data_IF_427548052397
#
_entry.id   IF_427548052397
#
_cell.length_a   1.000
_cell.length_b   1.000
_cell.length_c   1.000
_cell.angle_alpha   90.00
_cell.angle_beta   90.00
_cell.angle_gamma   90.00
#
_symmetry.space_group_name_H-M   'P 1'
#
loop_
_entity.id
_entity.type
_entity.pdbx_description
1 polymer ?
#
# COMPACT_ATOMS: atom_id res chain seq x y z
N UNK A 1 -13.68 -14.95 0.11
CA UNK A 1 -15.06 -15.08 -0.69
C UNK A 1 -15.95 -13.60 0.11
N UNK A 2 -16.68 -12.65 -0.49
CA UNK A 2 -17.68 -12.28 -0.66
C UNK A 2 -19.17 -13.15 -0.32
N UNK A 3 -20.09 -12.23 -0.07
CA UNK A 3 -21.38 -13.01 0.24
C UNK A 3 -21.62 -13.38 -1.38
N UNK A 4 -21.84 -12.58 -2.28
CA UNK A 4 -22.26 -12.44 -3.77
C UNK A 4 -21.22 -13.17 -4.52
N UNK A 5 -20.23 -13.43 -3.73
CA UNK A 5 -18.96 -14.97 -4.99
C UNK A 5 -19.44 -15.89 -4.21
N UNK A 6 -20.18 -16.01 -3.13
CA UNK A 6 -20.07 -17.41 -2.53
C UNK A 6 -21.82 -17.75 -2.98
N UNK A 7 -22.49 -16.92 -2.97
CA UNK A 7 -24.35 -17.00 -3.71
C UNK A 7 -23.74 -17.15 -5.61
N UNK A 8 -23.02 -16.78 -5.99
CA UNK A 8 -22.82 -17.20 -7.37
C UNK A 8 -22.40 -18.03 -7.66
N UNK A 9 -21.45 -18.60 -7.35
CA UNK A 9 -20.78 -20.13 -7.28
C UNK A 9 -21.80 -20.51 -7.14
N UNK A 10 -22.58 -20.65 -5.68
CA UNK A 10 -23.22 -22.08 -5.35
C UNK A 10 -24.67 -22.22 -6.72
N UNK A 11 -25.17 -21.01 -7.21
CA UNK A 11 -25.73 -21.23 -8.55
C UNK A 11 -25.76 -21.70 -9.87
N UNK A 12 -24.58 -21.27 -10.07
CA UNK A 12 -23.53 -21.78 -11.11
C UNK A 12 -23.62 -23.20 -10.65
N UNK A 13 -23.04 -23.38 -9.65
CA UNK A 13 -22.71 -25.25 -9.53
C UNK A 13 -24.15 -26.07 -9.52
N UNK A 14 -25.24 -25.35 -8.93
CA UNK A 14 -26.65 -25.86 -8.97
C UNK A 14 -26.87 -25.93 -9.87
N UNK A 15 -27.06 -25.00 -10.95
CA UNK A 15 -27.52 -24.56 -11.75
C UNK A 15 -28.79 -23.72 -11.95
N UNK A 16 -28.98 -23.44 -10.33
CA UNK A 16 -29.94 -22.62 -10.18
C UNK A 16 -30.17 -21.27 -10.53
N UNK A 17 -31.76 -21.17 -10.95
CA UNK A 17 -31.61 -19.44 -11.79
C UNK A 17 -32.68 -18.52 -10.36
N UNK A 18 -32.40 -17.62 -11.00
CA UNK A 18 -33.25 -16.63 -9.65
C UNK A 18 -34.36 -16.46 -9.09
N UNK A 19 -35.21 -17.15 -10.14
CA UNK A 19 -36.71 -17.41 -9.84
C UNK A 19 -36.45 -18.21 -9.27
N UNK A 20 -36.09 -19.13 -9.67
CA UNK A 20 -36.19 -20.68 -9.36
C UNK A 20 -35.95 -20.74 -7.16
N UNK A 21 -34.84 -20.32 -6.79
CA UNK A 21 -34.24 -19.67 -5.92
C UNK A 21 -35.13 -19.41 -4.79
N UNK A 22 -35.69 -18.17 -5.28
CA UNK A 22 -36.50 -17.17 -4.64
C UNK A 22 -38.17 -18.27 -4.93
N UNK A 23 -38.60 -18.99 -5.55
CA UNK A 23 -39.63 -19.56 -5.08
C UNK A 23 -39.66 -20.22 -4.36
N UNK A 24 -38.28 -20.79 -4.10
CA UNK A 24 -38.17 -22.13 -2.80
C UNK A 24 -37.84 -21.79 -1.90
N UNK A 25 -37.41 -20.78 -1.56
CA UNK A 25 -36.72 -19.62 0.19
C UNK A 25 -37.81 -18.54 0.07
N UNK A 26 -39.49 -18.15 -0.88
CA UNK A 26 -40.29 -17.53 -0.44
C UNK A 26 -39.84 -15.65 -0.39
N UNK A 27 -38.75 -15.93 -1.82
CA UNK A 27 -38.31 -14.62 -1.43
C UNK A 27 -38.62 -14.04 -2.82
N UNK A 28 -38.57 -12.68 -3.34
CA UNK A 28 -38.71 -11.98 -4.54
C UNK A 28 -37.24 -12.16 -5.48
N UNK A 29 -37.52 -12.70 -6.81
CA UNK A 29 -36.28 -13.06 -7.84
C UNK A 29 -35.35 -11.75 -7.96
N UNK A 30 -36.12 -10.72 -8.07
CA UNK A 30 -35.34 -9.15 -8.04
C UNK A 30 -34.57 -8.60 -6.73
N UNK A 31 -34.95 -9.60 -5.86
CA UNK A 31 -34.24 -9.28 -4.37
C UNK A 31 -32.97 -10.36 -4.39
N UNK A 32 -33.04 -11.68 -5.05
CA UNK A 32 -32.26 -12.53 -4.89
C UNK A 32 -30.63 -12.26 -6.12
N UNK A 33 -31.20 -11.31 -7.15
CA UNK A 33 -31.12 -10.95 -8.36
C UNK A 33 -29.67 -9.58 -7.58
N UNK A 34 -29.95 -9.20 -6.35
CA UNK A 34 -29.58 -7.56 -6.10
C UNK A 34 -28.50 -8.94 -5.11
N UNK A 35 -28.90 -9.23 -4.23
CA UNK A 35 -27.97 -10.50 -3.48
C UNK A 35 -26.92 -10.97 -4.65
N UNK A 36 -27.42 -11.51 -5.41
CA UNK A 36 -26.47 -12.10 -6.41
C UNK A 36 -25.20 -11.28 -6.83
N UNK A 37 -25.67 -9.98 -7.08
CA UNK A 37 -24.59 -8.91 -7.82
C UNK A 37 -24.30 -7.89 -6.54
N UNK A 38 -24.13 -8.38 -5.66
CA UNK A 38 -23.51 -7.34 -4.70
C UNK A 38 -24.10 -6.09 -4.53
N UNK A 39 -25.19 -5.59 -5.01
CA UNK A 39 -25.75 -4.33 -5.06
C UNK A 39 -26.26 -4.25 -3.33
N UNK A 40 -27.32 -5.73 -3.37
CA UNK A 40 -27.49 -5.83 -1.45
C UNK A 40 -26.50 -6.25 -0.56
N UNK A 41 -26.05 -6.02 0.11
CA UNK A 41 -26.07 -6.82 1.25
C UNK A 41 -27.09 -7.66 2.08
N UNK A 42 -26.53 -8.51 2.74
CA UNK A 42 -27.30 -9.59 3.56
C UNK A 42 -27.75 -8.87 4.46
N UNK A 43 -28.70 -8.87 5.36
CA UNK A 43 -29.19 -8.36 6.53
C UNK A 43 -28.39 -9.69 7.39
N UNK A 44 -27.91 -9.35 8.92
CA UNK A 44 -27.45 -9.94 10.10
C UNK A 44 -28.77 -10.84 10.52
N UNK A 45 -28.67 -11.83 10.76
CA UNK A 45 -29.95 -12.96 10.94
C UNK A 45 -30.91 -13.12 10.16
N UNK A 46 -30.74 -12.61 9.25
CA UNK A 46 -31.73 -13.01 7.89
C UNK A 46 -32.21 -14.09 7.75
N UNK A 47 -33.62 -14.87 8.52
CA UNK A 47 -34.03 -16.18 8.14
C UNK A 47 -33.95 -16.68 6.98
N UNK A 48 -33.49 -15.81 5.62
CA UNK A 48 -33.61 -16.38 4.23
C UNK A 48 -32.12 -17.11 4.09
N UNK A 49 -30.47 -16.78 4.72
CA UNK A 49 -29.44 -17.44 4.86
C UNK A 49 -29.48 -19.17 5.14
N UNK A 50 -30.43 -19.38 6.21
CA UNK A 50 -30.48 -20.78 6.44
C UNK A 50 -31.49 -21.56 5.20
N UNK A 51 -32.89 -20.84 4.83
CA UNK A 51 -32.96 -21.53 3.71
C UNK A 51 -32.01 -21.49 2.55
N UNK A 52 -31.27 -20.96 1.91
CA UNK A 52 -30.83 -20.40 0.90
C UNK A 52 -29.53 -22.10 1.50
N UNK A 53 -29.29 -22.21 2.33
CA UNK A 53 -28.33 -23.15 3.09
C UNK A 53 -28.69 -24.39 2.50
N UNK A 54 -30.29 -24.24 3.30
CA UNK A 54 -31.03 -26.00 2.85
C UNK A 54 -31.66 -26.31 1.56
N UNK A 55 -31.61 -25.47 0.61
CA UNK A 55 -32.07 -25.47 -0.39
C UNK A 55 -30.76 -26.30 -1.17
N UNK A 56 -29.40 -24.92 -0.89
CA UNK A 56 -28.62 -25.72 -1.68
C UNK A 56 -27.70 -27.07 -1.43
N UNK A 57 -27.51 -27.28 -0.18
CA UNK A 57 -27.36 -28.63 0.34
C UNK A 57 -28.29 -29.86 0.13
N UNK A 58 -29.67 -29.54 -0.69
CA UNK A 58 -30.63 -30.96 -1.02
C UNK A 58 -29.64 -30.92 -2.40
N UNK A 59 -29.32 -30.02 -3.49
CA UNK A 59 -28.82 -29.70 -4.63
C UNK A 59 -27.96 -30.62 -4.99
N UNK A 60 -26.97 -30.15 -4.03
CA UNK A 60 -25.27 -30.61 -3.97
C UNK A 60 -25.34 -32.03 -3.55
N UNK A 61 -25.92 -33.21 -4.39
CA UNK A 61 -26.07 -34.42 -4.39
C UNK A 61 -24.96 -35.27 -4.79
N UNK A 62 -24.21 -34.76 -5.88
CA UNK A 62 -23.22 -35.55 -6.85
C UNK A 62 -21.62 -35.57 -6.50
N UNK A 63 -20.89 -36.51 -6.53
CA UNK A 63 -19.88 -36.33 -5.70
C UNK A 63 -18.76 -35.44 -6.14
N UNK A 64 -18.99 -34.43 -7.88
CA UNK A 64 -18.06 -33.69 -7.94
C UNK A 64 -18.89 -32.13 -8.09
N UNK A 65 -20.30 -32.12 -7.45
CA UNK A 65 -20.71 -31.17 -6.83
C UNK A 65 -20.13 -31.05 -4.97
N UNK A 66 -20.16 -32.00 -3.90
CA UNK A 66 -19.63 -31.88 -3.36
C UNK A 66 -18.08 -31.48 -3.05
N UNK A 67 -17.68 -32.19 -3.96
CA UNK A 67 -15.92 -32.16 -3.77
C UNK A 67 -15.46 -30.56 -4.06
N UNK A 68 -16.28 -29.92 -5.20
CA UNK A 68 -16.05 -28.34 -5.66
C UNK A 68 -16.37 -27.66 -4.88
N UNK A 69 -17.20 -28.07 -4.16
CA UNK A 69 -17.91 -27.07 -2.40
C UNK A 69 -17.21 -26.95 -1.46
N UNK A 70 -16.63 -28.13 -1.18
CA UNK A 70 -15.43 -28.63 -0.15
C UNK A 70 -13.95 -27.51 -0.68
N UNK A 71 -13.66 -27.50 -2.02
CA UNK A 71 -12.76 -27.24 -2.29
C UNK A 71 -12.80 -25.27 -2.60
N UNK A 72 -14.07 -24.80 -2.56
CA UNK A 72 -14.23 -23.50 -2.73
C UNK A 72 -14.11 -23.25 -1.04
N UNK A 73 -14.76 -23.65 -0.14
CA UNK A 73 -14.71 -23.87 1.01
C UNK A 73 -13.66 -23.61 1.99
N UNK A 74 -12.80 -24.66 1.78
CA UNK A 74 -10.92 -25.05 2.21
C UNK A 74 -10.52 -23.58 1.32
N UNK A 75 -10.54 -23.16 0.28
CA UNK A 75 -10.07 -22.00 -0.53
C UNK A 75 -10.37 -20.88 0.21
N UNK A 76 -11.71 -20.24 0.61
CA UNK A 76 -11.92 -19.12 0.92
C UNK A 76 -12.59 -18.91 2.47
N UNK A 77 -12.12 -20.02 3.14
CA UNK A 77 -13.10 -19.83 4.81
C UNK A 77 -11.18 -20.69 5.20
N UNK A 78 -11.78 -20.82 6.90
CA UNK A 78 -11.08 -21.37 8.10
C UNK A 78 -11.75 -22.57 8.17
N UNK A 79 -13.09 -22.77 8.02
CA UNK A 79 -14.10 -23.81 7.92
C UNK A 79 -12.92 -24.96 7.53
N UNK A 80 -13.16 -26.27 8.28
CA UNK A 80 -12.76 -27.77 8.34
C UNK A 80 -13.63 -28.59 7.78
N UNK A 81 -14.57 -29.14 6.82
CA UNK A 81 -15.61 -29.40 6.23
C UNK A 81 -15.07 -31.11 6.73
N UNK A 82 -15.77 -31.36 8.08
CA UNK A 82 -15.75 -32.99 7.64
C UNK A 82 -16.70 -33.60 6.99
N UNK A 83 -16.42 -34.98 6.65
CA UNK A 83 -17.00 -35.68 5.66
C UNK A 83 -18.44 -36.41 6.39
N UNK A 84 -18.67 -36.16 7.79
CA UNK A 84 -19.75 -36.38 8.60
C UNK A 84 -20.82 -35.23 8.98
N UNK A 85 -20.16 -33.74 8.45
CA UNK A 85 -20.55 -32.72 9.29
C UNK A 85 -22.13 -32.50 8.36
N UNK A 86 -23.04 -32.33 8.52
CA UNK A 86 -23.88 -31.49 8.07
C UNK A 86 -23.88 -30.49 7.33
N UNK A 87 -23.86 -31.01 5.48
CA UNK A 87 -23.85 -29.73 4.36
C UNK A 87 -24.46 -28.25 4.67
N UNK A 88 -26.05 -28.71 5.52
CA UNK A 88 -26.62 -27.77 5.38
C UNK A 88 -25.76 -26.83 6.53
N UNK A 89 -25.30 -27.33 7.41
CA UNK A 89 -24.91 -26.45 8.78
C UNK A 89 -23.38 -25.46 7.89
N UNK A 90 -22.73 -26.66 7.11
CA UNK A 90 -21.64 -25.94 6.98
C UNK A 90 -21.82 -25.17 5.79
N UNK A 91 -22.84 -25.22 4.87
CA UNK A 91 -23.06 -23.94 4.28
C UNK A 91 -23.94 -22.58 4.79
N UNK A 92 -24.47 -22.86 6.08
CA UNK A 92 -25.17 -21.90 6.82
C UNK A 92 -23.84 -21.09 6.97
N UNK A 93 -22.92 -21.65 7.73
CA UNK A 93 -22.00 -21.04 8.39
C UNK A 93 -21.16 -20.58 7.42
N UNK A 94 -21.21 -21.00 6.13
CA UNK A 94 -19.92 -20.47 5.18
C UNK A 94 -20.37 -19.13 4.70
N UNK A 95 -21.37 -19.49 4.26
CA UNK A 95 -22.79 -18.25 4.18
C UNK A 95 -22.96 -16.78 4.74
N UNK A 96 -22.74 -17.29 6.09
CA UNK A 96 -22.67 -15.85 7.40
C UNK A 96 -21.40 -15.93 7.95
N UNK A 97 -19.99 -16.86 7.27
CA UNK A 97 -18.54 -16.14 7.61
C UNK A 97 -18.83 -14.81 6.70
N UNK A 98 -18.17 -13.63 7.35
CA UNK A 98 -17.52 -12.74 7.02
C UNK A 98 -16.60 -12.45 6.59
N UNK A 99 -16.21 -12.66 5.73
CA UNK A 99 -14.33 -12.23 5.62
C UNK A 99 -14.07 -11.28 6.57
N UNK A 100 -12.75 -12.05 7.34
CA UNK A 100 -12.11 -11.90 8.48
C UNK A 100 -11.93 -10.35 7.77
N UNK A 101 -11.61 -9.62 8.14
CA UNK A 101 -11.03 -7.83 7.63
C UNK A 101 -10.24 -8.84 7.11
N UNK A 102 -9.83 -8.80 5.97
CA UNK A 102 -8.97 -9.32 5.29
C UNK A 102 -7.69 -8.15 5.34
N UNK A 103 -6.32 -9.06 6.25
CA UNK A 103 -5.40 -8.79 6.24
C UNK A 103 -4.11 -7.79 4.97
N UNK A 104 -4.86 -6.98 4.40
CA UNK A 104 -5.24 -6.76 2.97
C UNK A 104 -6.31 -5.57 2.74
N UNK A 105 -7.05 -5.31 3.39
CA UNK A 105 -8.23 -4.36 2.90
C UNK A 105 -7.33 -3.02 2.78
N UNK A 106 -7.65 -2.06 2.13
CA UNK A 106 -7.38 -1.29 1.89
C UNK A 106 -7.88 0.27 2.76
N UNK A 107 -9.05 -0.06 3.59
CA UNK A 107 -9.35 0.89 4.59
C UNK A 107 -8.86 -0.05 5.60
N UNK A 108 -8.36 -1.38 5.87
CA UNK A 108 -7.16 -1.54 7.29
C UNK A 108 -6.09 -0.88 7.38
N UNK A 109 -5.78 -0.52 5.36
CA UNK A 109 -4.01 0.01 5.59
C UNK A 109 -4.40 1.31 5.21
N UNK A 110 -5.36 1.95 5.22
CA UNK A 110 -5.81 3.69 5.34
C UNK A 110 -5.82 3.99 7.15
N UNK A 111 -6.94 3.30 7.65
CA UNK A 111 -6.27 3.51 9.18
C UNK A 111 -5.36 2.83 9.71
N UNK A 112 -4.25 2.10 9.38
CA UNK A 112 -2.97 2.30 9.98
C UNK A 112 -1.86 2.52 9.60
N UNK A 113 -2.00 3.44 8.10
CA UNK A 113 -1.16 4.95 7.61
C UNK A 113 -1.88 6.14 8.83
N UNK A 114 -3.28 5.98 8.85
CA UNK A 114 -3.61 7.39 9.50
C UNK A 114 -3.26 7.54 10.77
N UNK A 115 -3.17 6.24 11.34
CA UNK A 115 -2.80 5.93 13.06
C UNK A 115 -0.92 5.52 12.98
N UNK A 116 -0.39 5.74 11.74
CA UNK A 116 0.96 5.40 11.86
C UNK A 116 1.71 6.27 13.16
N UNK A 117 2.03 6.40 14.14
CA UNK A 117 3.27 6.83 14.90
C UNK A 117 4.40 6.57 14.63
N UNK A 118 5.27 6.99 15.15
CA UNK A 118 6.58 6.72 14.73
C UNK A 118 7.09 5.82 16.04
N UNK A 119 6.84 4.35 16.37
CA UNK A 119 7.00 3.55 16.87
C UNK A 119 8.32 3.64 16.79
N UNK A 120 9.67 4.13 17.53
CA UNK A 120 10.89 3.05 17.78
C UNK A 120 10.90 1.93 17.47
N UNK A 121 11.41 1.16 15.84
CA UNK A 121 11.86 -0.13 15.58
C UNK A 121 12.79 -0.09 17.66
N UNK A 122 12.59 -0.97 18.43
CA UNK A 122 13.82 -1.33 19.07
C UNK A 122 14.11 -2.83 18.60
N UNK A 123 15.46 -2.48 17.63
CA UNK A 123 16.21 -3.57 18.05
C UNK A 123 16.62 -3.57 19.52
N UNK A 124 16.71 -4.44 20.74
CA UNK A 124 17.49 -4.85 21.60
C UNK A 124 18.75 -4.42 20.98
N UNK A 125 19.28 -3.52 21.71
CA UNK A 125 21.15 -2.89 20.82
C UNK A 125 21.99 -4.15 21.42
N UNK A 126 21.32 -5.19 21.12
CA UNK A 126 22.10 -6.83 21.42
C UNK A 126 21.93 -7.66 19.88
N UNK A 127 20.85 -7.01 19.39
CA UNK A 127 20.48 -8.09 18.34
C UNK A 127 21.06 -7.26 17.08
N UNK A 128 21.14 -5.96 17.30
CA UNK A 128 21.74 -4.95 16.20
C UNK A 128 22.91 -4.74 16.34
N UNK A 129 23.96 -5.40 17.28
CA UNK A 129 25.22 -5.50 16.94
C UNK A 129 25.96 -6.98 16.37
N UNK A 130 24.94 -7.91 16.82
CA UNK A 130 25.04 -9.41 16.26
C UNK A 130 24.47 -9.36 14.49
N UNK A 131 24.09 -8.50 13.95
CA UNK A 131 24.08 -8.13 12.97
C UNK A 131 24.79 -7.41 11.92
N UNK A 132 25.53 -7.01 12.61
CA UNK A 132 26.53 -6.38 12.44
C UNK A 132 28.16 -6.51 11.78
N UNK A 133 27.99 -8.26 11.82
CA UNK A 133 29.33 -8.39 11.53
C UNK A 133 29.37 -9.42 10.59
N UNK A 134 29.43 -8.42 8.86
CA UNK A 134 29.67 -9.95 8.23
C UNK A 134 30.59 -10.59 8.00
N UNK A 135 31.69 -10.90 8.85
CA UNK A 135 33.54 -11.25 8.69
C UNK A 135 33.58 -11.37 7.64
N UNK A 136 34.91 -12.06 7.38
CA UNK A 136 35.83 -11.75 6.44
C UNK A 136 35.10 -11.54 4.83
N UNK A 137 35.06 -10.01 4.42
CA UNK A 137 34.98 -9.62 3.18
C UNK A 137 35.47 -10.05 2.04
N UNK A 138 35.27 -10.66 0.82
CA UNK A 138 35.81 -10.91 0.25
C UNK A 138 35.49 -9.90 -1.15
N UNK A 139 36.45 -9.16 -2.37
CA UNK A 139 35.86 -8.58 -3.45
C UNK A 139 34.81 -8.91 -3.82
N UNK A 140 34.11 -10.28 -3.96
CA UNK A 140 33.01 -10.70 -4.52
C UNK A 140 32.94 -11.86 -4.10
N UNK A 141 31.34 -11.81 -3.70
CA UNK A 141 30.81 -12.91 -2.65
C UNK A 141 29.53 -13.22 -3.95
N UNK A 142 29.03 -14.32 -3.84
CA UNK A 142 27.61 -15.23 -4.71
C UNK A 142 27.22 -15.92 -3.69
N UNK A 143 26.24 -15.77 -3.56
CA UNK A 143 24.68 -16.23 -2.94
C UNK A 143 23.66 -16.63 -3.82
N UNK A 144 23.21 -18.29 -3.00
CA UNK A 144 21.98 -18.96 -4.33
C UNK A 144 20.99 -19.06 -4.24
N UNK A 145 19.82 -18.64 -4.77
CA UNK A 145 18.60 -19.01 -4.35
C UNK A 145 18.36 -17.62 -3.69
N UNK A 146 16.96 -17.96 -3.15
CA UNK A 146 16.24 -16.73 -2.51
C UNK A 146 16.82 -16.66 -0.95
N UNK A 147 17.36 -17.64 -0.47
CA UNK A 147 18.28 -17.35 0.98
C UNK A 147 19.42 -16.61 0.76
N UNK A 148 19.73 -16.86 -0.34
CA UNK A 148 21.23 -15.96 -0.41
C UNK A 148 21.19 -15.02 -0.75
N UNK A 149 19.86 -14.40 -2.01
CA UNK A 149 19.04 -13.07 -2.07
C UNK A 149 19.29 -12.11 -0.59
N UNK A 150 18.74 -13.01 0.11
CA UNK A 150 17.75 -12.48 1.55
C UNK A 150 19.33 -12.14 2.48
N UNK A 151 20.75 -13.25 2.29
CA UNK A 151 21.69 -12.86 3.16
C UNK A 151 22.50 -11.26 2.01
N UNK A 152 22.54 -11.92 0.81
CA UNK A 152 23.34 -10.62 0.35
C UNK A 152 22.45 -9.40 0.43
N UNK A 153 20.60 -9.00 0.18
CA UNK A 153 20.81 -7.91 0.95
C UNK A 153 21.03 -7.48 2.85
N UNK A 154 21.27 -8.21 3.35
CA UNK A 154 21.42 -7.97 4.87
C UNK A 154 22.92 -7.50 4.63
N UNK A 155 23.86 -8.28 4.58
CA UNK A 155 25.16 -8.28 3.72
C UNK A 155 25.45 -6.77 3.61
N UNK A 156 24.79 -6.42 2.35
CA UNK A 156 24.95 -5.06 1.96
C UNK A 156 24.57 -3.87 2.97
N UNK A 157 23.54 -4.14 3.68
CA UNK A 157 23.10 -2.87 4.68
C UNK A 157 23.91 -3.14 5.89
N UNK A 158 24.50 -3.97 6.26
CA UNK A 158 25.20 -3.98 7.18
C UNK A 158 26.52 -3.55 6.68
N UNK A 159 27.19 -3.90 5.51
CA UNK A 159 28.20 -2.85 5.09
C UNK A 159 28.27 -1.37 4.89
N UNK A 160 26.74 -0.97 4.54
CA UNK A 160 26.38 0.55 4.42
C UNK A 160 26.73 1.48 6.42
N UNK A 161 26.00 -0.05 7.13
CA UNK A 161 26.05 0.64 8.37
C UNK A 161 27.46 1.15 8.86
N UNK A 162 28.26 0.40 8.49
CA UNK A 162 30.19 0.11 8.83
C UNK A 162 30.68 1.57 7.95
N UNK A 163 30.08 1.78 7.20
CA UNK A 163 30.48 3.13 6.19
C UNK A 163 30.00 4.68 6.98
N UNK A 164 31.36 4.50 7.55
CA UNK A 164 30.51 6.47 8.20
C UNK A 164 30.19 7.92 7.79
N UNK A 165 30.63 7.39 6.45
CA UNK A 165 29.99 8.62 4.95
C UNK A 165 28.51 8.68 4.85
N UNK A 166 27.98 9.19 4.93
CA UNK A 166 26.72 9.39 4.23
C UNK A 166 26.68 9.25 2.81
N UNK A 167 25.64 8.40 2.31
CA UNK A 167 25.69 8.28 0.61
C UNK A 167 23.83 7.94 0.13
N UNK A 168 24.08 7.93 -0.97
CA UNK A 168 22.49 8.30 -1.56
C UNK A 168 22.69 6.38 -2.32
N UNK A 169 21.88 5.64 -1.53
CA UNK A 169 21.92 4.16 -2.02
C UNK A 169 20.98 4.53 -3.32
N UNK A 170 21.35 3.38 -4.46
CA UNK A 170 20.65 3.50 -5.42
C UNK A 170 19.68 1.81 -5.77
N UNK A 171 18.37 1.65 -5.75
CA UNK A 171 17.92 0.71 -5.16
C UNK A 171 16.79 0.76 -6.58
N UNK A 172 16.66 -0.98 -7.26
CA UNK A 172 16.07 -0.92 -8.51
C UNK A 172 15.71 -2.53 -8.04
N UNK A 173 14.37 -2.91 -8.21
CA UNK A 173 13.84 -4.58 -8.52
C UNK A 173 12.59 -4.21 -9.22
N UNK A 174 12.89 -5.52 -10.23
CA UNK A 174 11.45 -5.60 -10.60
C UNK A 174 11.18 -7.09 -11.00
N UNK A 175 11.95 -7.65 -9.68
CA UNK A 175 11.78 -9.31 -8.94
C UNK A 175 10.42 -9.31 -8.59
N UNK A 176 9.77 -10.31 -8.15
CA UNK A 176 8.84 -10.57 -7.11
C UNK A 176 9.34 -9.96 -5.80
N UNK A 177 8.34 -9.58 -5.03
CA UNK A 177 8.48 -9.18 -3.46
C UNK A 177 8.77 -9.79 -2.81
N UNK A 178 8.18 -11.18 -2.75
CA UNK A 178 7.89 -12.33 -2.25
C UNK A 178 9.29 -13.13 -1.19
N UNK A 179 10.45 -12.49 -1.78
CA UNK A 179 11.73 -13.06 -1.07
C UNK A 179 12.16 -11.85 0.00
N UNK A 180 11.69 -10.85 0.08
CA UNK A 180 11.38 -9.79 0.81
C UNK A 180 10.28 -10.13 2.07
N UNK A 181 8.95 -10.01 1.40
CA UNK A 181 7.96 -10.08 2.65
C UNK A 181 6.99 -11.54 3.14
N UNK A 182 7.56 -12.55 2.32
CA UNK A 182 7.11 -14.17 3.08
C UNK A 182 7.69 -14.28 4.43
N UNK A 183 8.99 -14.20 4.92
CA UNK A 183 9.22 -14.18 6.20
C UNK A 183 9.06 -12.83 7.18
N UNK A 184 7.89 -13.01 8.06
CA UNK A 184 8.07 -11.75 8.74
C UNK A 184 9.09 -11.67 9.76
N UNK A 185 9.66 -12.53 9.82
CA UNK A 185 11.36 -12.50 11.19
C UNK A 185 12.11 -11.59 10.33
N UNK A 186 12.74 -12.11 8.64
CA UNK A 186 13.36 -11.70 7.68
C UNK A 186 13.37 -10.23 7.59
N UNK A 187 12.18 -10.08 7.54
CA UNK A 187 10.97 -8.37 6.86
C UNK A 187 11.41 -7.75 8.29
N UNK A 188 11.33 -8.21 9.42
CA UNK A 188 11.33 -7.32 10.44
C UNK A 188 13.39 -6.81 10.62
N UNK A 189 14.03 -7.97 10.10
CA UNK A 189 15.48 -7.64 10.40
C UNK A 189 15.62 -6.70 9.50
N UNK A 190 14.82 -7.04 8.01
CA UNK A 190 15.46 -5.96 6.82
C UNK A 190 15.21 -4.49 7.35
N UNK A 191 14.18 -3.93 7.19
CA UNK A 191 13.26 -3.04 8.14
C UNK A 191 13.76 -2.41 9.20
N UNK A 192 14.82 -3.18 10.44
CA UNK A 192 15.64 -2.36 11.13
C UNK A 192 16.75 -2.09 10.66
N UNK A 193 17.12 -2.85 9.74
CA UNK A 193 18.83 -2.41 9.25
C UNK A 193 18.65 -1.35 8.30
N UNK A 194 17.38 -1.27 7.33
CA UNK A 194 17.19 0.16 6.95
C UNK A 194 16.80 1.68 7.49
N UNK A 195 16.37 0.86 8.30
CA UNK A 195 15.92 2.37 9.24
C UNK A 195 17.08 2.86 9.96
N UNK A 196 17.99 2.43 10.63
CA UNK A 196 19.49 2.81 10.95
C UNK A 196 19.99 3.10 9.85
N UNK A 197 20.15 2.55 8.36
CA UNK A 197 20.76 3.03 7.55
C UNK A 197 20.07 5.10 7.29
N UNK A 198 19.32 4.28 7.14
CA UNK A 198 18.15 6.19 7.03
C UNK A 198 18.63 7.41 8.09
N UNK A 199 18.73 6.53 9.50
CA UNK A 199 19.35 7.39 10.61
C UNK A 199 20.50 8.09 10.50
N UNK A 200 21.65 7.29 9.36
CA UNK A 200 22.41 7.49 9.47
C UNK A 200 22.64 8.65 8.45
N UNK A 201 21.79 9.39 8.33
CA UNK A 201 21.41 10.53 7.07
C UNK A 201 21.72 9.27 5.45
N UNK A 202 22.01 8.42 5.80
CA UNK A 202 21.57 7.79 4.37
C UNK A 202 20.72 8.14 3.78
N UNK A 203 20.32 8.40 2.05
CA UNK A 203 19.31 8.61 1.30
C UNK A 203 19.28 7.47 0.55
N UNK A 204 18.49 7.44 -0.06
CA UNK A 204 17.58 6.41 -0.83
C UNK A 204 16.88 7.04 -2.52
N UNK A 205 17.30 6.38 -3.55
CA UNK A 205 16.69 6.97 -4.69
C UNK A 205 16.44 5.50 -5.64
N UNK A 206 15.13 5.22 -5.15
CA UNK A 206 14.53 3.60 -5.60
C UNK A 206 13.39 3.85 -7.09
N UNK A 207 13.84 3.32 -8.06
CA UNK A 207 13.14 2.90 -9.49
C UNK A 207 12.22 2.08 -8.80
N UNK A 208 10.16 2.32 -9.28
CA UNK A 208 10.16 1.38 -9.66
C UNK A 208 9.21 0.82 -10.49
N UNK A 209 8.94 -0.53 -10.23
CA UNK A 209 7.80 -1.10 -11.17
C UNK A 209 5.91 -0.91 -11.24
N UNK A 210 5.92 0.23 -11.86
CA UNK A 210 4.24 0.68 -11.76
C UNK A 210 3.30 -0.61 -12.77
N UNK A 211 3.87 -1.21 -13.31
CA UNK A 211 3.25 -2.32 -14.38
C UNK A 211 2.96 -3.86 -13.17
N UNK A 212 2.52 -3.46 -12.03
CA UNK A 212 2.33 -4.86 -10.88
C UNK A 212 0.63 -4.65 -10.83
N UNK A 213 0.77 -6.04 -10.52
CA UNK A 213 -1.00 -6.52 -9.86
C UNK A 213 -1.21 -5.65 -8.50
N UNK A 214 -2.16 -5.36 -8.47
CA UNK A 214 -3.14 -4.54 -7.57
C UNK A 214 -2.31 -4.50 -6.27
N UNK A 215 -2.41 -5.49 -5.78
CA UNK A 215 -2.35 -6.92 -4.21
C UNK A 215 -0.76 -6.14 -4.53
N UNK A 216 -0.37 -6.57 -5.15
CA UNK A 216 1.26 -6.51 -5.31
C UNK A 216 1.69 -5.08 -4.58
N UNK A 217 1.15 -3.90 -5.63
CA UNK A 217 1.25 -2.91 -5.13
C UNK A 217 0.85 -2.40 -3.86
N UNK A 218 -0.37 -2.82 -3.48
CA UNK A 218 -0.35 -2.41 -2.09
C UNK A 218 0.33 -3.05 -0.95
N UNK A 219 0.54 -4.24 -1.07
CA UNK A 219 1.67 -4.80 -0.32
C UNK A 219 3.25 -4.03 -0.09
N UNK A 220 3.23 -4.08 -1.89
CA UNK A 220 4.68 -3.10 -1.59
C UNK A 220 4.62 -1.39 -0.78
N UNK A 221 3.31 -0.78 -1.23
CA UNK A 221 3.33 0.30 -0.46
C UNK A 221 3.34 -0.21 0.87
N UNK A 222 2.51 -0.63 1.64
CA UNK A 222 2.61 -1.25 3.22
C UNK A 222 3.83 -0.93 3.87
N UNK A 223 4.91 -1.98 2.91
CA UNK A 223 6.34 -2.15 3.29
C UNK A 223 7.06 -0.77 3.73
N UNK A 224 6.65 -0.01 2.79
CA UNK A 224 7.86 1.16 2.34
C UNK A 224 7.14 2.31 2.48
N UNK A 225 5.76 2.52 3.21
CA UNK A 225 5.21 3.93 3.60
C UNK A 225 5.84 4.10 5.13
N UNK A 226 6.49 3.39 5.89
CA UNK A 226 6.84 3.92 7.21
C UNK A 226 8.20 4.64 6.65
N UNK A 227 8.75 4.26 5.52
CA UNK A 227 10.18 4.38 5.06
C UNK A 227 10.72 5.62 4.65
N UNK A 228 8.90 6.05 3.81
CA UNK A 228 8.74 6.72 2.46
C UNK A 228 8.45 7.81 4.09
N UNK A 229 7.62 7.78 4.71
CA UNK A 229 7.70 9.12 6.04
C UNK A 229 8.83 9.12 6.51
N UNK A 230 9.85 8.93 6.73
CA UNK A 230 11.44 9.35 6.56
C UNK A 230 11.99 11.23 5.61
N UNK A 231 11.18 10.54 4.85
CA UNK A 231 11.43 12.49 3.84
C UNK A 231 12.96 11.80 3.29
N UNK A 232 13.47 10.52 3.26
CA UNK A 232 15.07 10.57 2.67
C UNK A 232 15.28 10.16 1.87
N UNK A 233 13.49 9.54 0.80
CA UNK A 233 13.96 8.65 -0.24
C UNK A 233 13.06 9.42 -1.57
N UNK A 234 13.88 9.35 -2.57
CA UNK A 234 12.85 9.88 -3.28
C UNK A 234 12.90 8.51 -4.94
N UNK A 235 11.65 8.51 -5.05
CA UNK A 235 10.64 7.53 -5.94
C UNK A 235 10.68 7.80 -7.39
N UNK A 236 11.37 6.78 -8.06
CA UNK A 236 11.07 7.32 -9.91
C UNK A 236 10.45 5.98 -10.38
N UNK A 237 10.24 6.11 -11.51
CA UNK A 237 9.44 5.05 -12.07
C UNK A 237 9.70 4.88 -14.04
N UNK A 238 9.90 3.73 -14.65
CA UNK A 238 9.91 4.10 -16.38
C UNK A 238 8.49 4.10 -16.62
N UNK A 239 8.10 4.88 -16.99
CA UNK A 239 6.71 4.20 -18.37
C UNK A 239 6.97 3.34 -19.69
N UNK A 240 8.19 3.41 -19.79
CA UNK A 240 8.31 1.89 -21.02
C UNK A 240 8.10 0.71 -20.30
N UNK A 241 7.12 0.09 -21.03
CA UNK A 241 7.58 -1.41 -20.92
C UNK A 241 7.74 -2.45 -21.25
N UNK A 242 8.43 -3.25 -20.63
CA UNK A 242 9.39 -4.13 -20.91
C UNK A 242 8.09 -5.59 -20.86
N UNK A 243 8.58 -6.79 -21.47
CA UNK A 243 8.45 -7.76 -21.65
C UNK A 243 8.07 -8.80 -20.34
N UNK A 244 8.90 -8.07 -19.09
CA UNK A 244 9.21 -8.37 -18.30
C UNK A 244 9.55 -10.23 -17.78
N UNK A 245 10.56 -10.51 -18.99
CA UNK A 245 11.10 -12.34 -18.84
C UNK A 245 12.03 -11.85 -18.34
N UNK A 246 13.28 -11.26 -18.73
CA UNK A 246 14.32 -11.05 -18.11
C UNK A 246 13.94 -9.64 -16.74
N UNK A 247 14.33 -10.33 -15.61
CA UNK A 247 14.07 -9.57 -14.13
C UNK A 247 15.22 -9.22 -13.74
N UNK A 248 15.61 -8.19 -12.99
CA UNK A 248 17.29 -7.43 -12.26
C UNK A 248 16.84 -6.65 -10.86
N UNK A 249 17.79 -7.01 -10.09
CA UNK A 249 17.65 -6.41 -9.02
C UNK A 249 18.97 -5.98 -8.50
N UNK A 250 18.86 -4.56 -8.40
CA UNK A 250 20.39 -3.79 -8.62
C UNK A 250 20.25 -2.90 -6.82
N UNK A 251 20.92 -3.27 -5.49
CA UNK A 251 21.02 -2.11 -4.85
C UNK A 251 22.29 -1.93 -4.93
N UNK A 252 23.05 -0.54 -4.81
CA UNK A 252 24.08 0.12 -4.98
C UNK A 252 24.36 1.75 -3.84
N UNK A 253 25.44 0.97 -3.26
CA UNK A 253 25.86 2.20 -2.46
C UNK A 253 27.18 2.46 -2.40
N UNK A 254 27.23 3.54 -3.44
CA UNK A 254 28.35 3.99 -4.17
C UNK A 254 30.01 4.23 -3.51
N UNK A 255 29.70 4.11 -2.26
CA UNK A 255 31.32 4.09 -1.60
C UNK A 255 31.08 2.61 -1.12
N UNK A 256 30.59 1.66 -0.62
CA UNK A 256 30.60 0.72 -0.02
C UNK A 256 30.50 -0.68 -0.68
N UNK A 257 29.21 -0.97 -1.39
CA UNK A 257 29.04 -2.25 -2.22
C UNK A 257 28.03 -1.88 -3.20
N UNK A 258 27.60 -2.79 -3.89
CA UNK A 258 26.62 -3.31 -4.61
C UNK A 258 26.60 -4.88 -4.32
N UNK A 259 24.66 -4.85 -4.45
CA UNK A 259 24.38 -6.37 -4.93
C UNK A 259 23.47 -5.86 -5.62
N UNK A 260 23.52 -7.08 -7.30
CA UNK A 260 23.26 -7.33 -8.47
C UNK A 260 22.75 -8.72 -8.49
N UNK A 261 21.42 -8.95 -9.24
CA UNK A 261 20.74 -10.40 -9.67
C UNK A 261 20.20 -10.50 -11.20
N UNK A 262 20.14 -11.34 -11.40
CA UNK A 262 19.34 -11.52 -13.10
C UNK A 262 18.15 -12.95 -12.93
N UNK A 263 17.22 -12.95 -12.77
CA UNK A 263 16.43 -13.94 -12.89
C UNK A 263 15.32 -13.87 -14.33
N UNK A 264 14.42 -14.88 -14.59
CA UNK A 264 13.97 -15.49 -15.62
C UNK A 264 12.32 -15.31 -15.32
N UNK A 265 11.66 -14.66 -15.51
CA UNK A 265 10.07 -14.11 -14.65
C UNK A 265 10.31 -14.69 -13.53
N UNK A 266 9.69 -15.54 -12.67
CA UNK A 266 9.65 -16.07 -11.08
C UNK A 266 10.49 -16.72 -10.62
N UNK A 267 11.58 -17.26 -11.80
CA UNK A 267 12.67 -18.01 -11.29
C UNK A 267 13.68 -17.95 -10.47
N UNK A 268 13.42 -17.31 -9.20
CA UNK A 268 14.30 -16.68 -8.17
C UNK A 268 14.97 -17.81 -7.39
N UNK A 269 14.76 -19.15 -7.31
CA UNK A 269 15.15 -19.90 -6.70
C UNK A 269 16.34 -20.71 -6.85
N UNK A 270 17.04 -20.11 -8.55
CA UNK A 270 17.99 -20.67 -8.83
C UNK A 270 19.01 -19.95 -9.55
N UNK A 271 18.86 -18.08 -9.04
CA UNK A 271 19.45 -17.25 -9.23
C UNK A 271 20.95 -17.31 -8.41
N UNK A 272 21.80 -16.85 -8.76
CA UNK A 272 23.48 -16.08 -8.25
C UNK A 272 23.13 -14.67 -7.72
N UNK A 273 23.24 -14.23 -6.74
CA UNK A 273 23.07 -12.60 -5.84
C UNK A 273 24.35 -12.58 -5.88
N UNK A 274 25.08 -11.59 -6.47
CA UNK A 274 26.30 -11.16 -6.34
C UNK A 274 26.53 -9.83 -5.41
N UNK A 275 27.67 -10.10 -4.94
CA UNK A 275 27.32 -9.05 -3.44
C UNK A 275 29.23 -8.53 -4.45
N UNK A 276 29.16 -7.44 -4.17
CA UNK A 276 30.52 -6.38 -4.84
C UNK A 276 31.15 -5.21 -3.90
N UNK A 277 32.20 -5.58 -3.30
CA UNK A 277 33.02 -4.56 -2.55
C UNK A 277 34.12 -3.98 -3.22
N UNK A 278 34.15 -4.29 -4.40
CA UNK A 278 35.46 -3.28 -5.22
C UNK A 278 35.10 -2.24 -5.93
N UNK A 279 35.82 -1.11 -6.02
CA UNK A 279 34.97 -0.13 -6.94
C UNK A 279 34.52 -0.14 -7.93
N UNK A 280 35.41 -0.96 -8.75
CA UNK A 280 35.79 -0.65 -10.12
C UNK A 280 33.88 -1.37 -10.85
N UNK A 281 33.38 -2.38 -10.28
CA UNK A 281 32.43 -2.97 -10.22
C UNK A 281 31.20 -2.33 -9.69
N UNK A 282 31.55 -1.72 -8.44
CA UNK A 282 30.65 -0.26 -7.84
C UNK A 282 30.10 0.47 -8.78
N UNK A 283 31.35 1.16 -9.44
CA UNK A 283 31.01 2.09 -10.12
C UNK A 283 30.60 2.05 -12.03
N UNK A 284 31.13 0.87 -12.73
CA UNK A 284 30.05 -0.41 -13.48
C UNK A 284 28.48 -0.26 -13.05
N UNK A 285 28.26 -0.43 -12.26
CA UNK A 285 26.40 -0.87 -11.89
C UNK A 285 26.49 0.00 -11.86
N UNK A 286 26.67 1.33 -10.78
CA UNK A 286 26.45 2.72 -10.60
C UNK A 286 26.28 3.44 -12.08
N UNK A 287 26.88 3.21 -12.69
CA UNK A 287 26.55 4.18 -14.51
C UNK A 287 25.15 3.48 -15.03
N UNK A 288 26.04 1.80 -14.89
CA UNK A 288 24.29 1.51 -15.45
C UNK A 288 22.72 1.81 -14.78
N UNK A 289 22.62 2.14 -13.74
CA UNK A 289 21.60 2.53 -12.93
C UNK A 289 20.93 4.02 -13.36
N UNK A 290 22.44 4.66 -13.22
CA UNK A 290 21.85 6.04 -13.86
C UNK A 290 21.59 6.06 -14.80
N UNK A 291 21.89 5.55 -16.67
CA UNK A 291 21.49 5.34 -17.44
C UNK A 291 19.92 4.71 -17.57
N UNK A 292 19.71 4.04 -16.53
CA UNK A 292 18.70 3.80 -16.45
C UNK A 292 17.43 4.43 -16.17
N UNK A 293 18.23 5.25 -14.92
CA UNK A 293 17.58 6.21 -14.24
C UNK A 293 16.93 7.44 -14.84
N UNK A 294 17.74 8.05 -16.04
CA UNK A 294 17.69 8.74 -16.95
C UNK A 294 16.37 8.49 -18.27
N UNK A 295 15.84 7.73 -17.70
CA UNK A 295 14.65 6.72 -18.85
C UNK A 295 13.06 7.22 -18.10
N UNK A 296 13.74 7.35 -16.15
CA UNK A 296 12.65 7.50 -15.76
C UNK A 296 11.84 8.67 -15.28
N UNK A 297 11.11 9.12 -14.62
CA UNK A 297 10.38 10.14 -14.06
C UNK A 297 10.14 9.52 -12.64
N UNK A 298 10.19 10.78 -11.61
CA UNK A 298 9.73 10.67 -10.38
C UNK A 298 8.21 10.22 -10.57
N UNK A 299 8.02 9.69 -9.29
CA UNK A 299 6.81 8.88 -8.92
C UNK A 299 5.85 9.92 -8.14
N UNK A 300 7.05 10.31 -6.93
CA UNK A 300 5.81 11.28 -5.85
C UNK A 300 6.88 11.85 -5.31
N UNK A 301 6.35 13.35 -5.27
CA UNK A 301 7.13 14.27 -4.13
C UNK A 301 6.95 14.45 -2.70
N UNK A 302 7.52 13.91 -1.98
CA UNK A 302 7.61 13.56 -0.62
C UNK A 302 8.10 14.70 0.59
N UNK A 303 7.10 15.21 1.22
CA UNK A 303 6.84 16.00 2.43
C UNK A 303 7.20 15.93 3.25
N UNK A 304 7.62 16.57 4.16
CA UNK A 304 8.12 16.35 5.80
C UNK A 304 8.09 17.64 6.52
N UNK A 305 7.75 17.38 7.94
CA UNK A 305 7.22 18.81 8.84
C UNK A 305 8.87 19.85 8.58
N UNK A 306 9.94 19.01 8.38
CA UNK A 306 11.38 19.66 8.04
C UNK A 306 11.60 20.58 6.70
N UNK A 307 10.84 20.55 5.66
CA UNK A 307 11.07 20.56 4.43
C UNK A 307 9.64 21.62 4.15
N UNK A 308 9.00 22.46 4.59
CA UNK A 308 7.57 22.59 4.57
C UNK A 308 7.46 24.10 3.09
N UNK A 309 8.68 24.59 2.92
CA UNK A 309 8.91 25.37 1.95
C UNK A 309 8.46 25.22 0.52
N UNK A 310 9.10 23.80 0.39
CA UNK A 310 8.84 23.27 -0.71
C UNK A 310 6.95 22.70 -1.34
N UNK A 311 6.64 22.59 -0.52
CA UNK A 311 5.13 21.86 0.07
C UNK A 311 4.39 23.26 -0.41
N UNK A 312 4.41 24.16 -0.08
CA UNK A 312 3.77 25.26 -0.53
C UNK A 312 4.09 25.60 -1.79
N UNK A 313 5.12 25.52 -2.10
CA UNK A 313 5.47 26.43 -3.54
C UNK A 313 4.92 25.21 -4.92
N UNK A 314 4.96 23.66 -3.99
CA UNK A 314 4.08 22.77 -5.33
C UNK A 314 2.65 23.07 -5.21
N UNK A 315 1.93 23.42 -3.87
CA UNK A 315 0.72 23.44 -4.13
C UNK A 315 0.30 25.28 -4.87
N UNK A 316 1.00 25.94 -5.12
CA UNK A 316 0.92 27.28 -5.84
C UNK A 316 1.21 26.87 -7.04
N UNK A 317 1.94 26.13 -7.14
CA UNK A 317 1.92 25.46 -8.61
C UNK A 317 0.59 24.91 -9.35
N UNK A 318 0.24 24.18 -8.42
CA UNK A 318 -0.74 23.31 -9.11
C UNK A 318 -2.15 24.54 -9.04
N UNK A 319 -2.63 25.40 -8.17
CA UNK A 319 -2.93 26.44 -7.95
C UNK A 319 -2.79 27.57 -9.08
N UNK A 320 -1.89 27.70 -9.63
CA UNK A 320 -1.85 28.28 -10.87
C UNK A 320 -2.85 27.75 -12.19
N UNK A 321 -2.58 26.91 -12.02
CA UNK A 321 -3.47 26.04 -13.82
C UNK A 321 -4.76 26.18 -13.46
N UNK A 322 -4.53 26.80 -15.05
CA UNK A 322 -5.88 26.93 -15.48
C UNK A 322 -6.72 26.03 -16.21
N UNK A 323 -7.57 25.89 -15.74
CA UNK A 323 -8.93 24.36 -15.90
C UNK A 323 -10.09 24.36 -15.02
N UNK A 324 -10.94 23.69 -15.64
CA UNK A 324 -11.98 22.71 -14.85
C UNK A 324 -11.23 22.13 -13.50
N UNK A 325 -11.80 22.23 -12.50
CA UNK A 325 -11.71 21.75 -11.01
C UNK A 325 -12.57 20.97 -10.63
N UNK A 326 -12.06 20.14 -10.06
CA UNK A 326 -12.50 19.24 -9.22
C UNK A 326 -11.64 19.06 -7.88
N UNK A 327 -12.30 19.57 -6.63
CA UNK A 327 -11.72 19.40 -5.27
C UNK A 327 -12.39 18.46 -4.29
N UNK A 328 -11.32 17.04 -4.50
CA UNK A 328 -12.42 16.48 -3.31
C UNK A 328 -11.15 16.68 -1.32
N UNK A 329 -12.43 16.70 -0.69
CA UNK A 329 -11.62 16.82 0.63
C UNK A 329 -12.39 16.12 1.73
N UNK A 330 -11.65 15.51 2.55
CA UNK A 330 -12.78 15.42 3.88
C UNK A 330 -13.05 16.25 5.19
N UNK A 331 -12.86 17.57 4.75
CA UNK A 331 -13.24 19.07 5.15
C UNK A 331 -13.69 19.64 4.38
N UNK A 332 -14.57 21.08 4.90
CA UNK A 332 -14.88 21.98 4.34
C UNK A 332 -13.35 22.67 4.13
N UNK A 333 -13.39 22.83 2.13
CA UNK A 333 -12.28 23.54 2.20
C UNK A 333 -12.06 25.01 2.51
N UNK A 334 -10.77 25.68 2.59
CA UNK A 334 -10.49 26.95 2.92
C UNK A 334 -10.37 27.67 1.78
N UNK A 335 -10.77 27.37 0.39
CA UNK A 335 -10.91 28.67 -0.88
C UNK A 335 -11.52 29.99 -0.59
N UNK A 336 -12.70 29.61 0.12
CA UNK A 336 -13.24 30.84 0.29
C UNK A 336 -13.48 31.47 1.89
N UNK A 337 -12.14 31.04 2.76
CA UNK A 337 -12.50 31.40 4.01
C UNK A 337 -12.81 33.20 3.80
N UNK A 338 -12.92 33.34 5.38
CA UNK A 338 -12.72 35.06 5.41
C UNK A 338 -11.87 35.05 6.06
N UNK A 339 -10.92 36.27 5.96
CA UNK A 339 -10.16 36.16 6.70
C UNK A 339 -9.94 36.73 8.18
N UNK A 340 -11.04 37.09 8.71
CA UNK A 340 -11.27 37.26 9.93
C UNK A 340 -11.32 35.82 10.73
N UNK A 341 -12.01 35.36 9.96
CA UNK A 341 -12.11 33.48 10.60
C UNK A 341 -10.86 33.12 10.49
N UNK A 342 -9.88 32.92 9.35
CA UNK A 342 -8.58 32.57 9.29
C UNK A 342 -7.63 33.25 9.87
N UNK A 343 -7.68 34.36 10.38
CA UNK A 343 -6.84 34.72 11.35
C UNK A 343 -7.19 34.59 12.99
N UNK A 344 -8.68 33.98 13.03
CA UNK A 344 -8.77 33.51 14.15
C UNK A 344 -8.29 32.21 14.67
N UNK A 345 -8.55 31.49 13.54
CA UNK A 345 -7.63 30.19 13.48
C UNK A 345 -6.49 29.76 13.58
N UNK A 346 -5.63 30.99 13.07
CA UNK A 346 -4.20 30.67 13.17
C UNK A 346 -3.61 31.30 14.21
N UNK A 347 -4.59 32.16 15.49
CA UNK A 347 -4.24 32.01 16.65
C UNK A 347 -3.97 31.05 17.56
N UNK A 348 -4.82 29.68 17.21
CA UNK A 348 -5.06 28.93 17.38
C UNK A 348 -4.14 27.59 17.07
N UNK A 349 -2.92 28.00 16.25
CA UNK A 349 -1.86 27.21 15.63
C UNK A 349 -0.65 27.37 16.49
N UNK A 350 0.54 26.34 16.60
CA UNK A 350 1.67 26.84 17.57
C UNK A 350 2.72 27.56 16.48
N UNK A 351 2.09 27.41 14.71
CA UNK A 351 3.58 28.44 14.49
C UNK A 351 3.31 29.94 14.51
N UNK A 352 3.88 31.07 14.30
CA UNK A 352 3.74 32.03 14.67
C UNK A 352 3.72 32.82 13.06
N UNK A 353 4.08 32.54 12.04
CA UNK A 353 4.22 32.99 10.58
C UNK A 353 2.49 33.07 10.38
N UNK A 354 2.27 34.29 10.53
CA UNK A 354 0.23 34.26 10.34
C UNK A 354 0.32 35.41 9.52
N UNK A 355 1.67 35.97 9.18
CA UNK A 355 1.59 37.11 7.62
C UNK A 355 1.54 36.26 6.55
N UNK A 356 2.63 35.63 6.52
CA UNK A 356 2.88 34.59 5.45
C UNK A 356 1.84 33.81 4.58
N UNK A 357 0.78 32.75 5.85
CA UNK A 357 0.18 32.32 5.33
C UNK A 357 -1.15 33.18 5.14
N UNK A 358 -1.67 34.35 5.49
CA UNK A 358 -2.34 35.08 5.47
C UNK A 358 -2.47 35.38 4.05
N UNK A 359 -1.14 36.20 3.78
CA UNK A 359 -1.19 37.03 2.49
C UNK A 359 -1.61 35.79 1.23
N UNK A 360 -0.76 34.40 1.77
CA UNK A 360 -1.01 33.18 0.62
C UNK A 360 -2.39 32.87 0.39
N UNK A 361 -3.59 32.44 1.57
CA UNK A 361 -4.93 33.04 1.84
C UNK A 361 -5.60 33.31 0.96
N UNK A 362 -4.96 34.88 0.61
CA UNK A 362 -5.70 36.15 0.25
C UNK A 362 -5.52 35.70 -1.51
N UNK A 363 -3.94 35.50 -1.83
CA UNK A 363 -3.55 35.17 -2.74
C UNK A 363 -4.47 33.70 -3.68
N UNK A 364 -4.71 32.94 -2.72
CA UNK A 364 -5.44 31.62 -3.31
C UNK A 364 -6.56 31.73 -3.54
N UNK A 365 -7.06 32.49 -2.10
CA UNK A 365 -9.11 33.16 -2.86
C UNK A 365 -8.83 33.66 -3.96
N UNK A 366 -8.14 34.94 -4.12
CA UNK A 366 -8.33 36.17 -5.19
C UNK A 366 -7.44 35.27 -7.06
N UNK A 367 -7.17 34.19 -6.75
CA UNK A 367 -6.68 33.39 -7.81
C UNK A 367 -8.23 32.79 -8.15
N UNK A 368 -8.68 32.04 -7.58
CA UNK A 368 -9.57 31.30 -7.16
C UNK A 368 -10.92 32.24 -7.69
N UNK A 369 -11.68 33.07 -7.56
CA UNK A 369 -12.55 34.31 -7.53
C UNK A 369 -11.95 34.60 -8.98
N UNK A 370 -10.85 34.77 -9.82
CA UNK A 370 -10.39 35.10 -11.46
C UNK A 370 -10.86 33.90 -12.05
N UNK A 371 -10.23 32.30 -11.42
CA UNK A 371 -10.65 30.91 -12.31
C UNK A 371 -12.44 30.91 -12.56
N UNK A 372 -13.03 31.55 -11.31
CA UNK A 372 -14.67 31.05 -11.89
C UNK A 372 -15.00 31.80 -12.84
N UNK A 373 -14.01 33.03 -13.35
CA UNK A 373 -14.74 34.06 -14.53
C UNK A 373 -14.53 33.06 -16.00
N UNK A 374 -14.14 32.21 -15.89
CA UNK A 374 -13.69 31.54 -17.31
C UNK A 374 -14.11 29.75 -17.13
N UNK A 375 -13.66 28.88 -15.86
CA UNK A 375 -14.00 27.79 -15.67
C UNK A 375 -14.82 27.35 -14.53
N UNK A 376 -15.17 26.46 -14.52
CA UNK A 376 -15.50 25.43 -13.74
C UNK A 376 -14.82 25.00 -12.30
N UNK A 377 -15.70 24.70 -10.89
CA UNK A 377 -15.17 24.33 -10.05
C UNK A 377 -16.15 23.31 -9.27
N UNK A 378 -15.98 22.40 -9.24
CA UNK A 378 -16.97 21.08 -8.48
C UNK A 378 -16.06 20.72 -7.61
N UNK A 379 -16.92 20.95 -5.83
CA UNK A 379 -16.10 20.40 -4.71
C UNK A 379 -16.96 19.42 -4.27
N UNK A 380 -16.45 18.02 -3.76
CA UNK A 380 -17.08 17.27 -3.53
C UNK A 380 -16.31 16.88 -1.72
N UNK A 381 -16.64 17.18 -0.99
CA UNK A 381 -16.52 17.13 0.49
C UNK A 381 -17.42 16.39 1.38
N UNK A 382 -16.61 15.58 2.74
CA UNK A 382 -17.39 14.45 3.80
C UNK A 382 -17.66 16.07 4.40
N UNK A 383 -18.78 15.46 5.38
CA UNK A 383 -19.20 16.29 5.94
C UNK A 383 -18.99 15.79 7.61
N UNK A 384 -18.74 16.25 8.30
CA UNK A 384 -18.58 15.51 9.74
C UNK A 384 -19.44 15.56 10.38
N UNK A 385 -19.30 14.81 11.28
CA UNK A 385 -20.72 14.41 12.44
C UNK A 385 -20.80 15.25 13.31
N UNK A 386 -21.92 15.82 13.43
CA UNK A 386 -22.55 16.95 14.79
C UNK A 386 -21.46 16.94 15.78
N UNK A 387 -21.76 15.97 16.22
CA UNK A 387 -21.06 15.57 17.39
C UNK A 387 -19.74 15.74 17.40
N UNK A 388 -18.60 15.13 16.45
CA UNK A 388 -17.35 16.01 16.29
C UNK A 388 -17.23 17.56 16.28
N UNK A 389 -17.82 18.05 15.44
CA UNK A 389 -18.13 19.58 15.21
C UNK A 389 -18.23 20.16 16.97
N UNK A 390 -19.25 20.02 17.35
CA UNK A 390 -19.51 20.42 18.63
C UNK A 390 -18.49 20.24 20.23
N UNK A 391 -17.78 19.02 19.37
CA UNK A 391 -16.16 18.42 20.72
C UNK A 391 -15.37 19.29 19.88
N UNK A 392 -15.41 20.33 19.42
CA UNK A 392 -13.86 21.24 18.73
C UNK A 392 -13.05 20.37 17.78
N UNK A 393 -13.62 19.05 17.34
CA UNK A 393 -12.27 18.04 16.62
C UNK A 393 -12.60 17.96 15.19
N UNK A 394 -13.51 18.80 14.74
CA UNK A 394 -13.87 18.63 13.25
C UNK A 394 -12.40 19.33 12.77
N UNK A 395 -11.62 18.54 12.05
CA UNK A 395 -10.44 19.20 11.57
C UNK A 395 -10.78 19.82 10.21
N UNK A 396 -10.12 21.15 10.26
CA UNK A 396 -10.06 22.53 9.45
C UNK A 396 -9.10 21.81 8.14
N UNK A 397 -9.59 21.90 6.59
CA UNK A 397 -8.51 22.11 6.17
C UNK A 397 -7.07 22.98 6.14
N UNK A 398 -5.81 22.47 6.17
CA UNK A 398 -4.98 23.01 6.33
C UNK A 398 -4.49 22.91 7.98
N UNK A 399 -4.98 22.62 8.68
CA UNK A 399 -5.01 22.79 10.15
C UNK A 399 -3.61 21.75 10.21
N UNK A 400 -3.65 21.18 9.69
CA UNK A 400 -2.51 19.87 9.91
C UNK A 400 -1.09 20.32 9.00
N UNK A 401 -0.69 21.08 8.17
CA UNK A 401 0.63 21.63 7.97
C UNK A 401 1.29 22.38 8.25
N UNK A 402 0.41 23.05 9.63
CA UNK A 402 1.16 23.55 10.94
C UNK A 402 1.43 23.78 12.40
N UNK A 403 0.85 22.28 12.19
CA UNK A 403 1.08 21.89 13.34
C UNK A 403 2.34 21.12 13.82
#
# INVERSE_FOLDING_TARGET
MTFDEKLDLLMNLTRTSNSLLARNISLDASFISRLRRGVRTPVENAGYIPAMARYFARLCNSDYQKAALIEAIKKSSQIKPHELENMEKVLSKWLLEKNPDQPGSIDAFLKEVGHFQFKRPSPTGEEASAFMDPGPIKDVEIFYGVEGKRTAALHFLSLVLQNKTPQTLLLYSNEDLSWLSDEPEYFSRWAALMFQVLKNRNRIKIIHTINRNFDEMLTGIRGWVPIYMTGSIEPYYCSKTRDNIFRRTLFIAPQTAAVTSSSVRDGIQNTANLLFTRQEAIQALQKEYMDYLALCRPLMRIFNPFNQESYLETLVEFEFEKGDTILKTNSLSNITMPDQLTLRLMKRLPNKNNEALLAYQQEKTSRFLALLGNHSFTEILTLQKPDTILQGRAVVDFSDIFS
#
